data_IF_657447016303
#
_entry.id   IF_657447016303
#
_cell.length_a   1.000
_cell.length_b   1.000
_cell.length_c   1.000
_cell.angle_alpha   90.00
_cell.angle_beta   90.00
_cell.angle_gamma   90.00
#
_symmetry.space_group_name_H-M   'P 1'
#
loop_
_entity.id
_entity.type
_entity.pdbx_description
1 polymer ?
#
# COMPACT_ATOMS: atom_id res chain seq x y z
N UNK A 1 -8.56 -21.13 14.58
CA UNK A 1 -9.20 -20.31 16.25
C UNK A 1 -8.63 -18.79 16.04
N UNK A 2 -9.82 -18.18 15.92
CA UNK A 2 -10.08 -16.67 16.08
C UNK A 2 -9.47 -16.61 17.78
N UNK A 3 -8.15 -15.80 18.00
CA UNK A 3 -8.20 -15.38 19.50
C UNK A 3 -9.00 -14.44 19.87
N UNK A 4 -10.10 -14.20 19.36
CA UNK A 4 -11.22 -13.29 20.17
C UNK A 4 -9.92 -11.91 19.95
N UNK A 5 -9.63 -11.35 19.19
CA UNK A 5 -8.66 -9.63 18.90
C UNK A 5 -9.52 -9.28 17.90
N UNK A 6 -9.96 -8.61 17.60
CA UNK A 6 -9.80 -7.20 16.60
C UNK A 6 -8.62 -7.18 15.28
N UNK A 7 -8.66 -7.94 14.48
CA UNK A 7 -7.91 -7.72 13.12
C UNK A 7 -8.13 -6.48 12.42
N UNK A 8 -7.16 -5.07 12.33
CA UNK A 8 -7.27 -4.40 11.63
C UNK A 8 -6.14 -4.08 10.33
N UNK A 9 -6.45 -4.49 9.19
CA UNK A 9 -5.42 -4.60 7.96
C UNK A 9 -5.14 -3.13 7.29
N UNK A 10 -4.12 -2.49 7.57
CA UNK A 10 -3.55 -1.32 7.00
C UNK A 10 -2.92 -1.33 5.63
N UNK A 11 -3.63 -2.49 4.36
CA UNK A 11 -3.07 -2.01 3.25
C UNK A 11 -3.83 -3.32 2.83
N UNK A 12 -4.87 -3.18 2.20
CA UNK A 12 -5.81 -3.95 1.27
C UNK A 12 -6.26 -2.88 -0.09
N UNK A 13 -6.53 -3.38 -1.02
CA UNK A 13 -7.13 -2.63 -2.30
C UNK A 13 -8.00 -3.11 -2.53
N UNK A 14 -8.76 -2.14 -3.36
CA UNK A 14 -9.99 -2.65 -3.67
C UNK A 14 -10.15 -1.39 -4.83
N UNK A 15 -11.52 -2.00 -5.98
CA UNK A 15 -11.78 -1.24 -7.20
C UNK A 15 -13.22 -1.73 -7.22
N UNK A 16 -14.26 -1.32 -7.82
CA UNK A 16 -15.53 -1.29 -7.76
C UNK A 16 -15.60 -2.46 -9.05
N UNK A 17 -14.90 -2.85 -9.67
CA UNK A 17 -14.81 -4.83 -10.10
C UNK A 17 -14.94 -5.49 -9.62
N UNK A 18 -15.01 -6.09 -7.95
CA UNK A 18 -15.57 -7.11 -7.31
C UNK A 18 -17.02 -6.26 -6.59
N UNK A 19 -18.07 -6.87 -6.31
CA UNK A 19 -19.28 -6.51 -5.27
C UNK A 19 -18.95 -6.14 -4.46
N UNK A 20 -19.08 -4.72 -3.77
CA UNK A 20 -18.60 -4.14 -2.37
C UNK A 20 -19.63 -5.53 -1.48
N UNK A 21 -19.90 -6.02 -1.44
CA UNK A 21 -20.51 -7.29 -0.50
C UNK A 21 -19.81 -8.11 -0.27
N UNK A 22 -19.72 -8.58 -1.35
CA UNK A 22 -18.51 -9.74 -1.66
C UNK A 22 -17.11 -9.48 -1.09
N UNK A 23 -16.33 -8.45 -1.03
CA UNK A 23 -15.09 -7.82 -0.79
C UNK A 23 -15.50 -7.99 0.93
N UNK A 24 -16.49 -7.45 1.64
CA UNK A 24 -16.85 -7.27 2.95
C UNK A 24 -16.72 -9.11 3.61
N UNK A 25 -17.74 -9.55 2.36
CA UNK A 25 -17.91 -11.01 2.70
C UNK A 25 -16.32 -11.95 2.84
N UNK A 26 -15.24 -11.74 1.87
CA UNK A 26 -14.03 -11.73 1.79
C UNK A 26 -13.39 -11.21 3.02
N UNK A 27 -13.45 -10.10 3.37
CA UNK A 27 -12.95 -9.43 4.93
C UNK A 27 -12.92 -10.53 6.39
N UNK A 28 -14.69 -10.53 6.01
CA UNK A 28 -14.79 -11.42 7.10
C UNK A 28 -14.73 -12.67 7.32
N UNK A 29 -14.30 -13.74 6.20
CA UNK A 29 -14.03 -14.81 6.18
C UNK A 29 -12.30 -15.05 6.82
N UNK A 30 -11.39 -13.42 6.48
CA UNK A 30 -10.14 -13.65 7.07
C UNK A 30 -10.22 -13.16 8.10
N UNK A 31 -11.21 -12.72 9.20
CA UNK A 31 -11.51 -12.15 10.57
C UNK A 31 -10.78 -10.80 10.60
N UNK A 32 -10.78 -9.70 9.14
CA UNK A 32 -10.49 -8.71 9.61
C UNK A 32 -11.69 -7.86 9.30
N UNK A 33 -11.60 -6.82 11.19
CA UNK A 33 -13.09 -6.09 11.35
C UNK A 33 -13.15 -4.77 10.67
N UNK A 34 -11.67 -4.16 10.95
CA UNK A 34 -11.28 -2.50 9.84
C UNK A 34 -10.31 -2.94 8.70
N UNK A 35 -10.41 -2.15 7.39
CA UNK A 35 -9.34 -2.47 6.86
C UNK A 35 -9.36 -0.55 5.91
N UNK A 36 -7.77 -0.66 5.63
CA UNK A 36 -7.71 0.75 5.50
C UNK A 36 -7.41 0.90 3.54
N UNK A 37 -7.80 1.07 2.79
CA UNK A 37 -8.12 0.92 1.38
C UNK A 37 -6.64 1.81 0.58
N UNK A 38 -5.86 1.13 0.42
CA UNK A 38 -4.54 1.88 -0.30
C UNK A 38 -5.30 2.05 -1.69
N UNK A 39 -5.22 3.00 -2.19
CA UNK A 39 -5.66 3.30 -3.72
C UNK A 39 -4.33 3.31 -4.37
N UNK A 40 -4.42 2.69 -5.27
CA UNK A 40 -3.43 2.58 -6.90
C UNK A 40 -4.05 2.74 -7.81
N UNK A 41 -2.83 3.19 -8.61
CA UNK A 41 -3.49 3.38 -9.89
C UNK A 41 -3.81 2.43 -11.04
N UNK A 42 -4.55 2.16 -11.75
CA UNK A 42 -4.65 0.56 -12.50
C UNK A 42 -4.10 0.96 -14.02
N UNK A 43 -3.53 0.17 -14.62
CA UNK A 43 -2.89 0.95 -16.40
C UNK A 43 -4.38 0.93 -17.32
N UNK A 44 -5.74 1.23 -16.85
CA UNK A 44 -6.91 1.33 -17.79
C UNK A 44 -7.37 2.69 -16.91
N UNK A 45 -7.17 3.44 -15.50
CA UNK A 45 -7.92 4.46 -14.95
C UNK A 45 -6.93 5.03 -14.73
N UNK A 46 -7.31 6.40 -14.46
CA UNK A 46 -6.39 7.16 -13.78
C UNK A 46 -6.35 7.48 -12.36
N UNK A 47 -7.66 7.22 -11.76
CA UNK A 47 -7.51 7.45 -10.72
C UNK A 47 -8.45 6.62 -9.84
N UNK A 48 -8.49 5.90 -8.53
CA UNK A 48 -9.37 4.78 -8.27
C UNK A 48 -9.84 5.26 -7.02
N UNK A 49 -9.71 6.67 -6.67
CA UNK A 49 -9.98 6.93 -5.53
C UNK A 49 -11.49 6.99 -5.14
N UNK A 50 -12.06 7.59 -6.09
CA UNK A 50 -13.93 7.69 -6.17
C UNK A 50 -14.27 6.06 -5.45
N UNK A 51 -13.61 5.04 -6.32
CA UNK A 51 -13.87 3.95 -6.13
C UNK A 51 -14.28 3.09 -4.79
N UNK A 52 -13.03 3.57 -3.73
CA UNK A 52 -12.79 3.04 -2.33
C UNK A 52 -13.89 4.16 -1.68
N UNK A 53 -13.61 5.81 -2.12
CA UNK A 53 -14.30 6.30 -1.33
C UNK A 53 -16.53 5.80 -1.07
N UNK A 54 -16.39 4.91 -2.26
CA UNK A 54 -17.89 4.66 -2.65
C UNK A 54 -18.11 3.57 -1.79
N UNK A 55 -17.29 2.48 -1.80
CA UNK A 55 -17.27 1.53 -0.79
C UNK A 55 -16.83 1.89 1.07
N UNK A 56 -16.45 2.47 1.19
CA UNK A 56 -16.49 3.89 2.14
C UNK A 56 -17.57 4.22 2.57
N UNK A 57 -18.53 5.02 2.05
CA UNK A 57 -19.67 5.40 2.10
C UNK A 57 -20.71 4.45 2.84
N UNK A 58 -20.76 3.12 1.93
CA UNK A 58 -21.34 2.00 1.94
C UNK A 58 -21.22 1.35 3.74
N UNK A 59 -20.03 1.80 3.77
CA UNK A 59 -19.67 0.70 5.17
C UNK A 59 -18.53 1.46 6.24
N UNK A 60 -19.11 2.68 6.59
CA UNK A 60 -18.18 3.76 6.94
C UNK A 60 -17.53 3.01 8.60
N UNK A 61 -17.65 2.15 9.11
CA UNK A 61 -17.27 1.44 10.21
C UNK A 61 -16.15 0.26 10.03
N UNK A 62 -16.40 0.38 9.07
CA UNK A 62 -15.19 -0.77 8.35
C UNK A 62 -14.04 -0.37 7.55
N UNK A 63 -14.42 0.46 6.53
CA UNK A 63 -13.49 1.63 5.73
C UNK A 63 -12.71 2.88 6.00
N UNK A 64 -11.20 3.01 6.16
CA UNK A 64 -10.25 4.13 5.54
C UNK A 64 -9.76 3.78 4.25
N UNK A 65 -10.04 5.08 3.92
CA UNK A 65 -9.59 5.46 2.68
C UNK A 65 -7.90 5.92 2.43
N UNK A 66 -6.88 5.71 2.19
CA UNK A 66 -5.49 6.39 1.32
C UNK A 66 -5.67 6.28 0.27
N UNK A 67 -5.80 7.79 -0.58
CA UNK A 67 -6.35 8.22 -1.56
C UNK A 67 -4.69 8.08 -2.36
N UNK A 68 -5.18 7.86 -3.54
CA UNK A 68 -3.62 8.27 -4.59
C UNK A 68 -3.24 9.73 -5.08
N UNK A 69 -2.47 10.14 -5.40
CA UNK A 69 -1.85 11.06 -6.16
C UNK A 69 -2.20 11.56 -7.64
N UNK A 70 -2.55 12.47 -8.14
CA UNK A 70 -2.85 12.78 -9.45
C UNK A 70 -1.62 12.94 -10.61
N UNK A 71 -2.36 11.88 -11.27
CA UNK A 71 -0.42 11.28 -12.26
C UNK A 71 -0.36 12.49 -12.69
N UNK A 72 -1.60 13.18 -13.36
CA UNK A 72 -1.16 14.31 -14.73
C UNK A 72 -0.58 15.24 -14.40
N UNK A 73 -0.12 15.36 -12.83
CA UNK A 73 0.46 16.49 -12.61
C UNK A 73 2.06 16.11 -12.57
N UNK A 74 2.79 15.27 -12.69
CA UNK A 74 3.93 14.65 -13.04
C UNK A 74 4.30 14.92 -14.19
N UNK A 75 3.44 15.37 -15.53
CA UNK A 75 3.14 15.88 -16.83
C UNK A 75 3.04 17.50 -17.02
N UNK A 76 2.67 18.02 -16.06
CA UNK A 76 1.95 18.84 -16.41
C UNK A 76 2.14 20.10 -14.74
N UNK A 77 2.69 19.89 -14.02
CA UNK A 77 3.22 20.18 -12.43
C UNK A 77 4.07 21.48 -12.95
N UNK A 78 5.35 20.94 -13.44
CA UNK A 78 6.84 21.51 -13.17
C UNK A 78 6.96 22.27 -11.80
N UNK A 79 7.47 23.04 -11.61
CA UNK A 79 8.01 24.04 -10.37
C UNK A 79 6.96 23.33 -9.69
N UNK A 80 5.88 23.81 -9.44
CA UNK A 80 5.03 23.99 -8.74
C UNK A 80 3.80 22.75 -8.51
N UNK A 81 4.72 21.42 -9.09
CA UNK A 81 4.17 20.08 -8.96
C UNK A 81 3.59 19.67 -7.53
N UNK A 82 4.62 20.15 -6.73
CA UNK A 82 4.48 19.62 -4.96
C UNK A 82 3.16 20.46 -4.64
N UNK A 83 3.26 21.89 -4.44
CA UNK A 83 2.02 22.81 -4.32
C UNK A 83 0.60 22.39 -4.79
N UNK A 84 0.81 21.62 -6.17
CA UNK A 84 -0.63 21.59 -6.70
C UNK A 84 -0.83 19.84 -6.19
N UNK A 85 0.12 18.92 -6.02
CA UNK A 85 -0.13 17.89 -5.35
C UNK A 85 -1.05 18.23 -3.85
N UNK A 86 0.05 18.84 -2.91
CA UNK A 86 -1.08 18.98 -2.33
C UNK A 86 -1.94 19.37 -1.80
N UNK A 87 -2.44 20.47 -2.47
CA UNK A 87 -4.06 21.20 -2.81
C UNK A 87 -4.65 20.02 -3.58
N UNK A 88 -4.27 19.24 -4.72
CA UNK A 88 -5.31 17.75 -5.15
C UNK A 88 -5.57 16.70 -3.71
N UNK A 89 -4.45 16.52 -2.72
CA UNK A 89 -4.50 15.38 -1.61
C UNK A 89 -5.12 16.58 -0.73
N UNK A 90 -5.19 17.54 -0.29
CA UNK A 90 -6.02 18.09 0.29
C UNK A 90 -7.77 18.18 -0.12
N UNK A 91 -7.69 17.68 -1.12
CA UNK A 91 -9.04 17.83 -1.77
C UNK A 91 -9.48 16.48 -1.71
N UNK A 92 -8.39 15.30 -1.63
CA UNK A 92 -9.25 14.10 -0.97
C UNK A 92 -9.39 13.98 0.24
N UNK A 93 -8.49 14.64 1.16
CA UNK A 93 -8.97 14.75 2.56
C UNK A 93 -10.51 15.18 2.95
N UNK A 94 -10.90 15.85 2.16
CA UNK A 94 -12.04 16.93 2.27
C UNK A 94 -13.15 15.83 1.62
N UNK A 95 -12.70 15.26 0.51
CA UNK A 95 -13.87 14.14 0.45
C UNK A 95 -13.90 13.02 1.09
N UNK A 96 -13.52 12.98 1.90
CA UNK A 96 -13.35 11.65 3.16
C UNK A 96 -12.36 11.15 3.21
N UNK A 97 -10.99 10.74 2.32
CA UNK A 97 -10.22 9.95 3.02
C UNK A 97 -9.40 10.52 3.79
N UNK A 98 -8.78 9.15 4.67
CA UNK A 98 -8.03 8.91 5.65
C UNK A 98 -6.75 9.45 5.42
N UNK A 99 -5.81 9.90 4.90
CA UNK A 99 -4.43 9.64 3.97
C UNK A 99 -4.35 9.22 2.56
N UNK A 100 -3.16 9.40 2.44
CA UNK A 100 -2.16 9.40 1.20
C UNK A 100 -1.42 8.01 0.82
N UNK A 101 -2.01 7.19 -0.45
CA UNK A 101 -0.97 6.14 -0.85
C UNK A 101 -0.32 6.49 -1.91
N UNK A 102 1.14 6.41 -1.81
CA UNK A 102 1.98 6.48 -2.83
C UNK A 102 2.66 5.45 -3.20
N UNK A 103 2.18 4.90 -4.41
CA UNK A 103 2.97 3.87 -5.37
C UNK A 103 4.42 4.19 -5.77
N UNK A 104 4.28 6.03 -5.86
CA UNK A 104 5.32 6.20 -6.91
C UNK A 104 7.06 5.53 -6.62
N UNK A 105 7.31 5.37 -5.35
CA UNK A 105 8.42 4.21 -5.09
C UNK A 105 8.31 3.00 -5.78
N UNK A 106 7.11 2.63 -6.49
CA UNK A 106 7.89 1.55 -7.32
C UNK A 106 8.83 1.53 -8.79
N UNK A 107 9.82 0.68 -8.82
CA UNK A 107 10.64 1.52 -10.11
C UNK A 107 10.06 1.49 -11.08
N UNK A 108 9.26 0.45 -11.55
CA UNK A 108 8.03 -0.01 -12.69
C UNK A 108 7.54 1.77 -13.27
N UNK A 109 6.95 2.10 -12.22
CA UNK A 109 6.24 2.98 -12.07
C UNK A 109 7.17 4.36 -12.18
N UNK A 110 8.06 4.23 -11.47
CA UNK A 110 8.79 5.74 -11.88
C UNK A 110 9.14 5.74 -13.13
N UNK A 111 9.83 4.65 -13.95
CA UNK A 111 10.10 4.83 -15.21
C UNK A 111 9.21 4.86 -16.41
N UNK A 112 7.82 4.52 -15.57
CA UNK A 112 6.39 4.96 -16.76
C UNK A 112 6.10 6.20 -16.49
N UNK A 113 6.28 7.14 -15.39
CA UNK A 113 5.74 8.23 -15.83
C UNK A 113 6.70 9.28 -15.10
N UNK A 114 6.85 10.54 -15.08
CA UNK A 114 8.00 11.12 -15.31
C UNK A 114 7.37 12.18 -13.71
N UNK A 115 8.23 10.96 -12.89
CA UNK A 115 8.15 11.10 -11.29
C UNK A 115 9.51 11.99 -11.17
N UNK A 116 9.71 12.98 -10.51
CA UNK A 116 10.74 13.74 -10.19
C UNK A 116 11.35 12.75 -8.63
N UNK A 117 12.78 12.58 -8.61
CA UNK A 117 13.52 12.70 -7.64
C UNK A 117 12.59 12.60 -6.59
N UNK A 118 12.51 12.05 -5.20
CA UNK A 118 11.69 12.39 -3.90
C UNK A 118 12.36 13.76 -3.02
N UNK A 119 12.86 13.59 -3.15
CA UNK A 119 14.04 15.07 -2.56
C UNK A 119 14.48 15.98 -3.49
N UNK A 120 13.70 16.36 -5.25
CA UNK A 120 13.52 17.25 -5.66
C UNK A 120 13.27 18.22 -4.96
N UNK A 121 13.27 20.25 -5.19
CA UNK A 121 12.80 21.03 -4.93
C UNK A 121 11.12 21.36 -4.82
N UNK A 122 10.65 20.52 -6.21
CA UNK A 122 9.38 20.42 -6.61
C UNK A 122 8.15 19.72 -5.65
N UNK A 123 8.80 18.43 -5.04
CA UNK A 123 7.93 18.27 -3.87
C UNK A 123 8.37 18.97 -2.49
N UNK A 124 9.01 19.84 -2.61
CA UNK A 124 9.10 20.54 -0.64
C UNK A 124 7.60 20.89 -0.45
N UNK A 125 6.92 21.69 -1.42
CA UNK A 125 5.79 21.90 -0.93
C UNK A 125 4.64 21.16 -0.22
N UNK A 126 4.80 19.62 -0.99
CA UNK A 126 3.97 18.37 -0.75
C UNK A 126 4.41 17.77 0.83
N UNK A 127 5.57 17.55 0.80
CA UNK A 127 6.27 17.11 2.22
C UNK A 127 6.14 18.23 2.77
N UNK A 128 6.26 19.55 2.97
CA UNK A 128 6.25 20.15 4.14
C UNK A 128 4.38 20.71 4.26
N UNK A 129 3.62 20.17 3.78
CA UNK A 129 2.35 20.22 3.44
C UNK A 129 2.00 18.97 4.36
N UNK A 130 2.81 17.57 4.01
CA UNK A 130 1.95 16.82 4.68
C UNK A 130 2.56 16.54 6.24
N UNK A 131 3.94 17.16 6.42
CA UNK A 131 4.16 17.60 7.76
C UNK A 131 3.21 18.06 8.84
N UNK A 132 2.90 19.38 8.25
CA UNK A 132 2.54 20.32 9.05
C UNK A 132 0.68 20.48 9.47
N UNK A 133 0.34 19.41 7.94
CA UNK A 133 -1.11 18.82 8.37
C UNK A 133 -1.33 17.53 9.29
N UNK A 134 0.34 16.85 9.19
CA UNK A 134 -0.07 15.49 9.77
C UNK A 134 -0.92 14.51 9.20
N UNK A 135 -0.63 14.66 8.14
CA UNK A 135 -1.00 13.65 6.66
C UNK A 135 -0.25 12.62 7.14
N UNK A 136 -1.27 11.15 7.17
CA UNK A 136 -0.54 9.84 6.93
C UNK A 136 -0.17 9.52 5.82
N UNK A 137 0.86 9.01 5.52
CA UNK A 137 1.14 8.11 3.90
C UNK A 137 1.99 7.00 4.14
N UNK A 138 0.95 6.20 3.32
CA UNK A 138 1.63 4.82 3.43
C UNK A 138 2.09 4.73 1.81
N UNK A 139 3.43 4.89 2.10
CA UNK A 139 4.38 4.92 0.80
C UNK A 139 5.31 3.46 0.42
N UNK A 140 4.76 3.03 -0.77
CA UNK A 140 5.49 2.08 -1.09
C UNK A 140 6.92 2.45 -2.11
N UNK A 141 8.08 2.38 -1.44
CA UNK A 141 9.03 2.38 -2.05
C UNK A 141 10.05 1.10 -2.43
N UNK A 142 10.12 1.17 -3.56
CA UNK A 142 10.99 -0.26 -4.16
C UNK A 142 10.51 -1.37 -3.94
N UNK A 143 11.23 -2.31 -4.15
CA UNK A 143 10.24 -3.50 -4.71
C UNK A 143 11.90 -4.65 -4.37
N UNK A 144 11.84 -6.16 -4.30
CA UNK A 144 12.80 -7.12 -3.72
C UNK A 144 14.10 -6.68 -4.45
N UNK A 145 15.54 -6.80 -3.64
CA UNK A 145 16.38 -6.69 -4.52
C UNK A 145 16.79 -7.97 -5.22
N UNK A 146 16.07 -8.87 -5.02
CA UNK A 146 16.19 -10.21 -6.32
C UNK A 146 15.70 -9.72 -7.07
N UNK A 147 14.49 -8.50 -7.81
CA UNK A 147 14.07 -8.16 -9.21
C UNK A 147 15.43 -7.55 -9.56
N UNK A 148 16.63 -7.24 -9.06
CA UNK A 148 17.64 -6.56 -9.78
C UNK A 148 18.60 -8.03 -9.73
N UNK A 149 18.39 -9.22 -9.92
CA UNK A 149 19.15 -10.31 -10.16
C UNK A 149 18.69 -11.43 -11.15
N UNK A 150 19.14 -11.43 -12.10
CA UNK A 150 17.94 -11.98 -13.37
C UNK A 150 18.62 -13.85 -13.06
N UNK A 151 19.30 -14.20 -11.80
CA UNK A 151 19.13 -15.17 -11.44
C UNK A 151 18.75 -15.67 -10.32
N UNK A 152 17.62 -15.12 -9.50
CA UNK A 152 17.09 -14.50 -8.28
C UNK A 152 15.89 -14.67 -8.64
N UNK A 153 15.28 -13.20 -9.66
CA UNK A 153 13.67 -13.37 -9.73
C UNK A 153 13.17 -14.16 -10.57
N UNK A 154 12.03 -14.35 -9.41
CA UNK A 154 10.92 -15.09 -9.90
C UNK A 154 10.30 -15.06 -11.24
N UNK A 155 10.65 -16.17 -12.16
CA UNK A 155 9.96 -16.46 -13.43
C UNK A 155 8.54 -15.76 -13.43
N UNK A 156 7.81 -15.68 -12.41
CA UNK A 156 6.59 -15.33 -12.88
C UNK A 156 6.26 -13.25 -12.26
N UNK A 157 7.39 -13.16 -11.62
CA UNK A 157 7.73 -11.43 -11.79
C UNK A 157 8.39 -10.75 -12.38
N UNK A 158 9.32 -11.69 -13.53
CA UNK A 158 10.14 -11.22 -14.60
C UNK A 158 9.09 -11.63 -15.74
N UNK A 159 8.19 -12.18 -15.68
CA UNK A 159 6.97 -12.22 -16.94
C UNK A 159 5.81 -10.84 -16.76
N UNK A 160 5.74 -10.24 -15.59
CA UNK A 160 5.49 -8.84 -15.50
C UNK A 160 6.13 -7.30 -15.63
N UNK A 161 7.59 -7.70 -15.94
CA UNK A 161 8.48 -6.92 -16.58
C UNK A 161 9.08 -6.36 -15.10
N UNK A 162 9.21 -7.15 -14.15
CA UNK A 162 9.89 -6.77 -12.51
C UNK A 162 10.97 -7.44 -12.67
N UNK A 163 11.65 -7.17 -13.86
CA UNK A 163 12.98 -7.74 -13.54
C UNK A 163 14.14 -6.46 -14.33
N UNK A 164 14.74 -5.46 -13.16
CA UNK A 164 14.73 -4.34 -13.25
C UNK A 164 16.62 -4.29 -13.62
N UNK A 165 17.05 -3.42 -14.32
CA UNK A 165 18.22 -3.18 -14.92
C UNK A 165 18.67 -1.40 -14.75
N UNK A 166 19.90 -0.89 -15.18
CA UNK A 166 20.56 0.34 -15.21
C UNK A 166 19.23 1.05 -15.34
N UNK A 167 18.01 1.00 -16.15
CA UNK A 167 17.52 1.53 -16.92
C UNK A 167 16.38 2.22 -15.71
N UNK A 168 16.35 1.63 -14.62
CA UNK A 168 15.50 2.09 -13.42
C UNK A 168 16.01 2.73 -12.53
N UNK A 169 15.13 3.49 -11.43
CA UNK A 169 15.84 4.40 -10.65
C UNK A 169 16.32 3.10 -9.30
N UNK A 170 16.98 2.74 -8.81
CA UNK A 170 17.89 1.93 -8.16
C UNK A 170 17.34 2.15 -6.92
N UNK A 171 17.39 0.23 -5.91
CA UNK A 171 16.85 0.50 -4.67
C UNK A 171 17.68 1.65 -3.82
N UNK A 172 18.95 1.84 -3.91
CA UNK A 172 19.54 2.41 -2.83
C UNK A 172 19.59 3.97 -3.10
N UNK A 173 19.18 4.47 -3.96
CA UNK A 173 19.52 5.47 -4.80
C UNK A 173 17.34 6.30 -4.19
N UNK A 174 16.65 5.26 -4.62
CA UNK A 174 15.41 5.73 -4.07
C UNK A 174 15.31 5.55 -2.03
N UNK A 175 16.11 4.48 -1.17
CA UNK A 175 16.91 4.93 0.00
C UNK A 175 17.43 6.05 0.46
N UNK A 176 18.13 6.85 -0.46
CA UNK A 176 18.55 7.67 -0.25
C UNK A 176 17.89 9.21 -0.10
N UNK A 177 16.89 8.98 -1.29
CA UNK A 177 16.03 10.24 -1.97
C UNK A 177 15.11 10.43 -0.58
N UNK A 178 14.71 9.49 -0.13
CA UNK A 178 13.61 8.90 1.39
C UNK A 178 14.19 9.22 2.34
N UNK A 179 15.77 9.22 2.86
CA UNK A 179 16.18 9.36 3.74
C UNK A 179 16.67 10.57 4.06
N UNK A 180 16.45 11.10 2.76
CA UNK A 180 16.88 12.82 3.00
C UNK A 180 15.44 13.82 3.01
N UNK A 181 14.12 13.52 2.35
CA UNK A 181 12.82 13.94 2.04
C UNK A 181 12.68 14.09 4.15
N UNK A 182 13.05 12.45 4.63
CA UNK A 182 12.99 12.42 6.13
C UNK A 182 13.48 13.32 7.00
N UNK A 183 15.04 13.15 6.46
CA UNK A 183 16.02 14.35 6.92
C UNK A 183 15.48 15.92 7.11
N UNK A 184 15.17 16.39 6.02
CA UNK A 184 14.01 17.71 5.91
C UNK A 184 13.20 17.91 6.80
N UNK A 185 11.78 16.74 6.74
CA UNK A 185 10.78 16.73 7.45
C UNK A 185 10.47 15.18 8.20
N UNK A 186 11.25 15.51 9.42
CA UNK A 186 10.86 14.60 10.39
C UNK A 186 10.09 14.73 11.44
N UNK A 187 9.17 15.81 10.82
CA UNK A 187 7.94 15.25 12.04
C UNK A 187 6.55 14.39 10.64
N UNK A 188 6.99 14.27 9.60
CA UNK A 188 6.37 12.79 8.40
C UNK A 188 6.16 11.93 9.29
N UNK A 189 4.54 11.38 8.77
CA UNK A 189 4.61 10.15 9.10
C UNK A 189 3.85 9.15 8.10
N UNK A 190 4.75 8.60 8.30
CA UNK A 190 5.28 7.12 7.00
C UNK A 190 5.06 6.02 7.43
N UNK A 191 4.21 5.64 6.93
CA UNK A 191 4.31 4.13 6.87
C UNK A 191 4.91 3.19 5.61
N UNK A 192 5.97 3.17 5.27
CA UNK A 192 6.64 1.86 4.99
C UNK A 192 6.04 0.40 4.53
N UNK A 193 5.21 0.41 3.02
CA UNK A 193 4.65 -0.53 2.74
C UNK A 193 5.49 -1.92 2.71
N UNK A 194 5.30 -2.79 3.09
CA UNK A 194 6.27 -4.61 2.60
C UNK A 194 7.73 -3.95 3.51
N UNK A 195 7.86 -3.63 4.90
CA UNK A 195 8.80 -3.84 5.87
C UNK A 195 10.24 -3.06 4.71
N UNK A 196 9.15 -2.04 4.04
CA UNK A 196 10.22 -0.99 3.10
C UNK A 196 11.34 -1.76 2.23
N UNK A 197 11.00 -2.86 2.27
CA UNK A 197 11.87 -4.16 1.51
C UNK A 197 13.30 -4.30 2.05
N UNK A 198 12.96 -3.94 3.65
CA UNK A 198 14.46 -4.30 4.50
C UNK A 198 14.57 -5.43 4.91
N UNK A 199 13.67 -6.43 4.74
CA UNK A 199 13.66 -7.45 5.63
C UNK A 199 14.71 -8.57 5.92
N UNK A 200 15.98 -8.06 5.24
CA UNK A 200 17.01 -8.99 5.04
C UNK A 200 17.95 -8.02 5.62
N UNK A 201 17.96 -6.89 5.89
CA UNK A 201 18.62 -5.60 6.47
C UNK A 201 18.17 -5.42 7.94
N UNK A 202 17.59 -5.65 8.74
CA UNK A 202 17.15 -5.71 9.97
C UNK A 202 18.04 -4.42 10.34
N UNK A 203 18.59 -4.47 10.72
CA UNK A 203 19.90 -3.41 11.79
C UNK A 203 19.53 -2.60 11.00
N UNK A 204 19.52 -2.19 9.69
CA UNK A 204 19.28 -1.01 8.81
C UNK A 204 18.20 -0.27 9.19
N UNK A 205 17.14 -1.22 8.83
CA UNK A 205 15.72 -0.45 9.07
C UNK A 205 15.59 -0.31 10.58
N UNK A 206 16.33 -0.93 12.02
CA UNK A 206 15.91 -0.17 13.36
C UNK A 206 16.53 1.02 13.00
N UNK A 207 17.89 1.51 12.47
CA UNK A 207 18.19 2.74 12.65
C UNK A 207 17.80 3.59 12.05
N UNK A 208 16.78 3.16 11.11
CA UNK A 208 15.58 4.32 10.75
C UNK A 208 14.35 4.27 11.53
N UNK A 209 13.84 3.33 12.00
CA UNK A 209 12.60 3.50 13.35
C UNK A 209 13.24 4.32 14.42
N UNK A 210 14.54 3.96 14.86
CA UNK A 210 15.02 4.90 16.16
C UNK A 210 15.03 6.25 15.72
N UNK A 211 15.59 6.34 14.30
CA UNK A 211 15.85 8.09 14.62
C UNK A 211 14.77 8.57 13.81
N UNK A 212 13.80 8.33 13.24
CA UNK A 212 12.07 8.81 13.39
C UNK A 212 11.15 8.11 13.51
N UNK A 213 10.94 8.70 14.98
CA UNK A 213 9.59 8.24 15.41
C UNK A 213 8.44 8.73 15.24
N UNK A 214 7.84 8.67 13.86
CA UNK A 214 6.78 8.66 13.12
C UNK A 214 6.56 8.29 11.96
N UNK A 215 7.94 7.14 11.75
CA UNK A 215 7.80 6.09 11.06
C UNK A 215 7.32 4.82 11.09
N UNK A 216 6.85 4.32 10.10
CA UNK A 216 6.26 2.45 10.77
C UNK A 216 6.38 1.97 10.02
N UNK A 217 5.98 0.52 9.62
CA UNK A 217 6.01 -0.15 8.76
C UNK A 217 4.97 -1.52 8.15
N UNK A 218 4.19 -1.77 7.50
CA UNK A 218 3.40 -2.99 7.92
C UNK A 218 4.44 -4.32 7.30
N UNK A 219 3.38 -5.20 8.04
CA UNK A 219 3.32 -6.67 7.12
C UNK A 219 3.08 -7.14 6.04
N UNK A 220 3.03 -6.39 5.33
CA UNK A 220 1.91 -6.68 3.66
C UNK A 220 3.04 -7.24 3.01
N UNK A 221 3.08 -8.92 2.31
CA UNK A 221 3.59 -9.78 1.98
C UNK A 221 4.54 -9.09 0.90
N UNK A 222 6.07 -8.92 1.14
CA UNK A 222 6.56 -8.79 0.09
C UNK A 222 6.94 -10.09 -0.27
N UNK A 223 7.70 -10.57 -1.14
CA UNK A 223 7.87 -11.59 -2.01
C UNK A 223 8.78 -12.58 -1.24
N UNK A 224 10.11 -12.04 -0.81
CA UNK A 224 11.38 -12.71 0.16
C UNK A 224 10.67 -12.12 1.44
N UNK A 225 10.11 -11.68 2.08
CA UNK A 225 10.06 -10.94 3.59
C UNK A 225 9.96 -12.13 4.55
N UNK A 226 8.88 -13.11 4.24
CA UNK A 226 8.64 -14.09 5.39
C UNK A 226 10.08 -14.87 5.13
N UNK A 227 10.60 -15.42 4.02
CA UNK A 227 11.57 -16.28 4.15
C UNK A 227 13.16 -15.44 4.81
N UNK A 228 13.14 -14.36 4.29
CA UNK A 228 14.11 -13.60 5.32
C UNK A 228 13.97 -13.30 6.20
N UNK A 229 13.04 -13.50 7.43
CA UNK A 229 12.51 -13.37 8.44
C UNK A 229 12.97 -14.88 9.25
N UNK A 230 12.54 -16.04 8.16
CA UNK A 230 12.57 -17.43 8.60
C UNK A 230 14.37 -17.82 8.07
N UNK A 231 15.14 -17.32 7.76
CA UNK A 231 16.04 -17.36 7.87
C UNK A 231 17.10 -16.74 8.85
N UNK A 232 16.85 -16.13 9.70
CA UNK A 232 17.22 -15.22 10.58
C UNK A 232 16.56 -14.66 11.71
N UNK A 233 15.67 -16.02 12.33
CA UNK A 233 14.97 -16.36 13.26
C UNK A 233 14.81 -15.71 14.86
N UNK A 234 16.32 -15.45 14.82
CA UNK A 234 16.60 -14.97 16.60
C UNK A 234 16.61 -13.31 16.07
N UNK A 235 17.22 -13.19 15.22
CA UNK A 235 17.46 -11.49 15.11
C UNK A 235 16.37 -11.13 14.61
N UNK A 236 15.04 -11.82 13.73
CA UNK A 236 13.85 -11.21 13.55
C UNK A 236 13.05 -11.20 14.74
N UNK A 237 13.37 -12.10 15.66
CA UNK A 237 12.29 -11.93 16.76
C UNK A 237 12.86 -10.89 17.80
N UNK A 238 14.06 -10.85 18.05
CA UNK A 238 14.95 -9.58 18.58
C UNK A 238 14.06 -8.21 18.03
N UNK A 239 13.98 -8.45 16.50
CA UNK A 239 13.30 -7.17 16.10
C UNK A 239 12.15 -6.46 16.61
N UNK A 240 11.51 -7.96 16.44
CA UNK A 240 9.50 -7.48 16.71
C UNK A 240 9.46 -7.18 18.34
N UNK A 241 10.17 -7.84 18.89
CA UNK A 241 10.46 -7.50 20.29
C UNK A 241 10.58 -5.96 20.67
N UNK A 242 11.54 -5.47 19.71
CA UNK A 242 11.87 -4.12 19.83
C UNK A 242 10.82 -2.97 18.85
N UNK A 243 10.39 -3.16 18.41
CA UNK A 243 9.52 -2.39 17.16
C UNK A 243 7.85 -3.04 17.25
N UNK A 244 7.43 -3.77 18.11
CA UNK A 244 6.41 -4.25 18.00
C UNK A 244 5.45 -2.96 17.71
N UNK A 245 5.13 -2.05 18.32
CA UNK A 245 4.81 -1.16 18.37
C UNK A 245 4.81 -0.29 17.19
N UNK A 246 5.36 -0.62 16.06
CA UNK A 246 6.39 0.53 15.36
C UNK A 246 5.62 -0.52 13.66
N UNK A 247 5.03 -1.59 13.81
CA UNK A 247 4.97 -2.48 12.98
C UNK A 247 2.93 -2.78 12.91
N UNK A 248 2.52 -2.46 11.37
CA UNK A 248 1.43 -2.82 11.43
C UNK A 248 0.86 -4.15 10.53
N UNK A 249 0.13 -4.48 10.97
CA UNK A 249 -0.96 -5.66 10.39
C UNK A 249 -1.27 -5.28 8.88
N UNK A 250 -0.61 -5.85 7.76
CA UNK A 250 -1.16 -5.47 6.30
C UNK A 250 -0.86 -6.46 5.57
N UNK A 251 -1.43 -7.08 4.50
CA UNK A 251 -2.34 -8.63 3.60
C UNK A 251 -2.04 -8.49 2.53
N UNK A 252 -2.17 -6.87 1.69
CA UNK A 252 -1.83 -6.76 0.25
C UNK A 252 -2.94 -7.52 -0.52
N UNK A 253 -4.18 -7.98 0.13
CA UNK A 253 -5.43 -8.63 -0.55
C UNK A 253 -5.84 -7.50 -1.45
N UNK A 254 -6.85 -7.98 -2.58
CA UNK A 254 -7.49 -7.20 -3.45
C UNK A 254 -8.43 -7.67 -4.61
N UNK A 255 -9.26 -6.99 -4.76
CA UNK A 255 -10.15 -7.01 -5.88
C UNK A 255 -9.37 -7.60 -7.29
N UNK A 256 -8.69 -6.38 -7.50
CA UNK A 256 -8.08 -6.47 -8.81
C UNK A 256 -6.49 -5.95 -9.13
N UNK A 257 -5.87 -6.26 -9.35
CA UNK A 257 -4.44 -5.81 -9.74
C UNK A 257 -3.95 -5.46 -11.13
N UNK A 258 -4.21 -4.12 -12.00
CA UNK A 258 -4.00 -3.99 -13.16
C UNK A 258 -2.47 -3.40 -13.51
N UNK A 259 -1.36 -3.99 -13.35
CA UNK A 259 -0.53 -2.85 -13.98
C UNK A 259 -0.20 -2.09 -15.74
N UNK A 260 -0.20 -3.06 -16.34
CA UNK A 260 -0.26 -3.19 -17.87
C UNK A 260 -1.25 -4.23 -18.30
N UNK A 261 -2.52 -3.24 -18.95
CA UNK A 261 -3.25 -4.33 -20.50
C UNK A 261 -4.08 -5.26 -19.81
N UNK A 262 -3.35 -6.27 -19.46
CA UNK A 262 -4.02 -7.42 -18.57
C UNK A 262 -4.23 -7.65 -17.32
N UNK A 263 -4.92 -6.90 -16.43
CA UNK A 263 -4.68 -7.10 -14.78
C UNK A 263 -5.18 -8.70 -14.59
N UNK A 264 -4.50 -8.86 -13.72
CA UNK A 264 -4.68 -9.96 -13.05
C UNK A 264 -6.28 -10.55 -12.14
N UNK A 265 -7.04 -11.38 -12.69
CA UNK A 265 -8.13 -10.92 -12.15
C UNK A 265 -8.50 -11.53 -10.84
N UNK A 266 -9.44 -11.35 -10.14
CA UNK A 266 -9.97 -11.51 -8.39
C UNK A 266 -9.70 -13.20 -8.57
N UNK A 267 -8.57 -13.46 -7.61
CA UNK A 267 -8.44 -14.84 -7.05
C UNK A 267 -8.45 -15.03 -5.31
N UNK A 268 -9.94 -15.39 -4.83
CA UNK A 268 -10.41 -15.74 -3.52
C UNK A 268 -9.21 -16.27 -3.03
N UNK A 269 -8.66 -17.55 -3.49
CA UNK A 269 -8.19 -18.84 -2.81
C UNK A 269 -6.34 -17.90 -2.01
N UNK A 270 -6.25 -16.97 -3.34
CA UNK A 270 -4.85 -16.39 -3.19
C UNK A 270 -5.22 -15.15 -1.92
N UNK A 271 -6.07 -14.13 -1.80
CA UNK A 271 -6.99 -13.38 -1.37
C UNK A 271 -6.85 -13.75 0.50
N UNK A 272 -7.19 -14.88 0.57
CA UNK A 272 -7.80 -15.98 1.77
C UNK A 272 -6.14 -16.37 2.47
N UNK A 273 -5.67 -16.66 1.40
CA UNK A 273 -4.43 -17.36 2.06
C UNK A 273 -2.92 -16.23 2.21
N UNK A 274 -3.24 -15.03 2.04
CA UNK A 274 -2.17 -14.30 2.31
C UNK A 274 -2.76 -13.80 3.77
N UNK A 275 -3.85 -13.65 4.30
CA UNK A 275 -4.28 -13.29 6.13
C UNK A 275 -3.76 -14.53 6.52
N UNK A 276 -3.74 -15.79 6.06
CA UNK A 276 -3.59 -16.99 7.04
C UNK A 276 -1.89 -17.40 7.44
N UNK A 277 -0.82 -16.71 6.12
CA UNK A 277 0.63 -16.38 6.05
C UNK A 277 0.74 -15.65 7.02
N UNK A 278 0.39 -14.09 6.87
CA UNK A 278 0.82 -12.91 7.77
C UNK A 278 0.67 -13.44 9.19
N UNK A 279 -0.75 -13.92 9.47
CA UNK A 279 -1.47 -14.53 11.30
C UNK A 279 -0.19 -16.01 11.51
N UNK A 280 0.16 -16.71 10.94
CA UNK A 280 1.01 -17.81 11.40
C UNK A 280 2.42 -17.58 11.12
N UNK A 281 2.98 -16.68 10.80
CA UNK A 281 4.27 -15.64 10.84
C UNK A 281 4.10 -15.22 12.20
N UNK A 282 2.86 -14.59 12.39
CA UNK A 282 3.00 -14.02 13.80
C UNK A 282 2.40 -14.84 15.02
N UNK A 283 1.93 -15.75 14.72
CA UNK A 283 1.71 -16.79 16.05
C UNK A 283 2.06 -17.88 15.96
N UNK A 284 2.75 -19.06 15.08
CA UNK A 284 3.41 -19.91 15.05
C UNK A 284 4.11 -20.13 15.94
N UNK A 285 5.25 -21.00 16.54
CA UNK A 285 6.17 -20.90 17.16
C UNK A 285 7.21 -21.95 16.50
N UNK A 286 6.65 -23.00 15.42
CA UNK A 286 7.34 -23.79 14.79
C UNK A 286 7.68 -23.48 13.66
N UNK A 287 8.23 -23.84 12.96
CA UNK A 287 8.56 -23.89 11.00
C UNK A 287 7.20 -24.65 10.31
N UNK A 288 6.70 -24.08 9.65
CA UNK A 288 5.31 -24.56 8.78
C UNK A 288 5.67 -24.35 7.43
N UNK A 289 6.11 -25.28 6.46
CA UNK A 289 5.81 -25.21 5.11
C UNK A 289 4.65 -24.29 4.32
N UNK A 290 5.05 -23.04 3.74
CA UNK A 290 4.44 -22.13 2.96
C UNK A 290 4.25 -23.10 1.65
N UNK A 291 3.90 -22.79 0.80
CA UNK A 291 3.60 -23.33 -0.80
C UNK A 291 3.03 -22.35 -1.48
N UNK A 292 4.04 -22.08 -2.44
CA UNK A 292 3.47 -20.73 -3.11
C UNK A 292 2.59 -20.64 -3.97
N UNK A 293 2.02 -22.47 -4.40
CA UNK A 293 0.60 -22.62 -5.87
C UNK A 293 -0.51 -21.83 -5.54
N UNK A 294 -0.26 -20.90 -6.85
CA UNK A 294 -0.87 -19.08 -6.93
C UNK A 294 -0.25 -18.41 -6.11
N UNK A 295 0.50 -17.95 -4.72
CA UNK A 295 0.83 -17.07 -3.81
C UNK A 295 2.07 -16.15 -4.28
N UNK A 296 1.62 -14.79 -4.29
CA UNK A 296 2.31 -13.84 -4.37
C UNK A 296 3.59 -13.47 -3.42
N UNK A 297 3.46 -14.87 -2.12
CA UNK A 297 4.14 -14.00 -1.45
C UNK A 297 5.38 -15.10 -1.39
N UNK A 298 5.59 -15.74 -2.00
CA UNK A 298 6.78 -16.78 -1.66
C UNK A 298 7.36 -16.19 -3.22
N UNK A 299 9.06 -16.13 -3.68
CA UNK A 299 9.79 -15.95 -4.22
C UNK A 299 10.23 -17.53 -5.09
N UNK A 300 10.12 -18.53 -4.42
CA UNK A 300 9.93 -19.92 -4.95
C UNK A 300 8.96 -21.28 -4.29
N UNK A 301 8.62 -21.85 -4.95
CA UNK A 301 7.85 -23.13 -4.68
C UNK A 301 7.48 -23.43 -3.21
N UNK A 302 8.25 -23.21 -2.36
CA UNK A 302 8.02 -24.06 -1.13
C UNK A 302 9.03 -23.19 -0.16
N UNK A 303 9.04 -22.74 1.02
CA UNK A 303 9.51 -22.47 2.14
C UNK A 303 9.50 -22.58 3.38
N UNK A 304 10.48 -23.33 4.32
CA UNK A 304 9.98 -23.46 5.86
C UNK A 304 9.98 -22.24 6.15
N UNK A 305 8.68 -22.01 6.75
CA UNK A 305 8.34 -20.13 7.52
C UNK A 305 8.53 -20.81 9.29
N UNK A 306 9.30 -19.91 9.63
CA UNK A 306 9.53 -19.62 10.81
C UNK A 306 8.50 -18.66 11.49
N UNK A 307 7.93 -19.39 12.36
CA UNK A 307 6.88 -18.02 13.32
C UNK A 307 7.50 -16.80 14.37
N UNK A 308 7.02 -16.44 14.76
CA UNK A 308 7.33 -15.50 16.42
C UNK A 308 7.15 -16.03 16.86
N UNK A 309 5.06 -17.14 17.23
CA UNK A 309 4.93 -16.82 18.59
C UNK A 309 4.49 -16.03 19.42
N UNK A 310 4.27 -15.24 19.27
CA UNK A 310 4.03 -14.33 19.55
C UNK A 310 2.35 -14.20 20.50
N UNK A 311 2.04 -13.41 21.39
CA UNK A 311 1.18 -13.28 22.23
C UNK A 311 1.03 -12.25 22.80
N UNK A 312 -0.37 -12.00 23.54
CA UNK A 312 -0.65 -10.97 24.69
C UNK A 312 -0.75 -9.66 24.15
N UNK A 313 0.21 -8.85 24.62
CA UNK A 313 0.15 -7.27 24.04
C UNK A 313 0.39 -6.84 22.92
N UNK A 314 1.61 -7.16 22.77
CA UNK A 314 2.90 -7.59 21.14
C UNK A 314 2.10 -7.72 20.41
N UNK A 315 1.29 -8.99 19.94
CA UNK A 315 -0.13 -9.67 19.34
C UNK A 315 -1.12 -8.36 19.24
N UNK A 316 -1.36 -8.21 20.28
CA UNK A 316 -2.81 -7.26 20.03
C UNK A 316 -2.23 -5.85 19.15
N UNK A 317 -0.82 -5.26 19.57
CA UNK A 317 -0.59 -4.00 18.97
C UNK A 317 -0.64 -3.91 17.41
N UNK A 318 0.43 -5.46 16.66
CA UNK A 318 0.11 -5.44 15.44
C UNK A 318 -0.97 -5.59 14.75
N UNK A 319 -1.96 -6.81 15.36
CA UNK A 319 -2.73 -6.68 14.79
C UNK A 319 -3.82 -5.95 14.94
N UNK A 320 -4.01 -4.42 15.64
CA UNK A 320 -4.86 -3.65 15.68
C UNK A 320 -4.44 -2.50 15.97
N UNK A 321 -3.20 -2.21 17.46
CA UNK A 321 -3.52 -1.35 18.14
C UNK A 321 -2.39 0.17 17.24
N UNK A 322 -1.86 -0.82 16.46
CA UNK A 322 -0.77 0.31 15.63
C UNK A 322 -1.40 0.64 14.64
N UNK A 323 -2.54 -0.02 14.22
CA UNK A 323 -3.26 0.85 12.93
C UNK A 323 -4.17 1.99 13.84
N UNK A 324 -4.79 1.85 14.87
CA UNK A 324 -5.49 2.94 15.33
C UNK A 324 -4.67 3.92 16.15
N UNK A 325 -3.34 3.25 16.13
CA UNK A 325 -2.21 4.78 16.49
C UNK A 325 -2.15 5.54 15.19
N UNK A 326 -1.50 4.66 13.93
CA UNK A 326 -1.01 5.22 12.92
C UNK A 326 -2.16 6.18 11.68
N UNK A 327 -3.34 5.20 11.66
CA UNK A 327 -4.57 5.62 10.38
C UNK A 327 -5.37 6.02 11.47
N UNK A 328 -5.61 6.03 12.30
CA UNK A 328 -6.66 6.36 13.29
C UNK A 328 -8.09 5.40 13.89
N UNK A 329 -8.52 5.70 14.88
CA UNK A 329 -9.81 4.80 15.08
C UNK A 329 -11.16 5.43 14.92
N UNK A 330 -11.53 6.76 14.05
CA UNK A 330 -12.55 7.30 13.41
C UNK A 330 -11.97 7.73 12.06
N UNK A 331 -12.76 6.93 11.25
CA UNK A 331 -12.75 7.13 9.97
C UNK A 331 -13.19 8.95 9.66
N UNK A 332 -12.93 9.46 8.48
CA UNK A 332 -13.22 10.60 8.36
C UNK A 332 -14.75 10.30 7.13
N UNK A 333 -15.84 10.91 7.46
CA UNK A 333 -17.17 10.93 7.05
C UNK A 333 -17.35 11.16 5.19
N UNK A 334 -17.30 10.33 4.49
CA UNK A 334 -17.17 10.70 3.30
C UNK A 334 -18.32 11.42 2.94
N UNK A 335 -17.79 12.75 2.40
CA UNK A 335 -18.36 13.81 1.66
C UNK A 335 -18.77 13.87 0.44
N UNK A 336 -19.76 13.23 -0.25
CA UNK A 336 -20.87 13.01 -1.06
C UNK A 336 -20.47 13.70 -2.05
N UNK A 337 -21.27 15.21 -1.96
CA UNK A 337 -20.94 16.45 -2.85
C UNK A 337 -18.90 16.25 -3.49
N UNK A 338 -18.29 16.29 -2.62
CA UNK A 338 -17.04 16.36 -3.23
C UNK A 338 -16.45 15.35 -3.60
N UNK A 339 -16.51 14.00 -3.25
CA UNK A 339 -16.87 12.85 -3.72
C UNK A 339 -17.11 12.50 -5.04
N UNK A 340 -18.56 13.29 -5.62
CA UNK A 340 -18.86 13.60 -6.83
C UNK A 340 -18.20 14.50 -7.63
N UNK A 341 -17.37 15.97 -6.73
CA UNK A 341 -16.81 16.38 -7.48
C UNK A 341 -15.50 15.23 -8.32
N UNK A 342 -14.66 14.91 -7.13
CA UNK A 342 -13.63 14.08 -7.78
C UNK A 342 -13.76 13.09 -9.19
N UNK A 343 -15.22 12.54 -8.96
CA UNK A 343 -15.53 11.81 -9.89
C UNK A 343 -15.45 12.41 -11.68
N UNK A 344 -16.18 13.46 -11.36
CA UNK A 344 -16.18 14.31 -12.66
C UNK A 344 -14.74 14.83 -13.19
N UNK A 345 -13.79 14.92 -11.77
CA UNK A 345 -12.28 15.38 -12.37
C UNK A 345 -11.79 14.54 -12.68
N UNK A 346 -11.92 12.77 -12.11
CA UNK A 346 -11.40 12.04 -12.89
C UNK A 346 -12.09 11.38 -14.26
N UNK A 347 -13.21 11.54 -14.68
CA UNK A 347 -14.00 11.13 -15.52
C UNK A 347 -13.54 12.02 -17.15
N UNK A 348 -12.97 13.16 -16.72
CA UNK A 348 -12.47 14.10 -17.52
C UNK A 348 -10.96 14.30 -17.65
N UNK A 349 -10.21 14.02 -16.69
CA UNK A 349 -8.90 13.02 -17.20
C UNK A 349 -8.77 11.49 -18.07
N UNK A 350 -9.80 10.93 -17.17
CA UNK A 350 -9.64 9.59 -18.35
C UNK A 350 -10.06 9.67 -19.39
N UNK A 351 -10.90 10.95 -20.01
CA UNK A 351 -11.23 11.06 -21.74
C UNK A 351 -9.82 11.55 -22.00
N UNK A 352 -9.36 12.62 -21.36
CA UNK A 352 -8.13 13.22 -21.70
C UNK A 352 -7.14 12.22 -22.03
N UNK A 353 -7.07 11.21 -21.34
CA UNK A 353 -5.91 9.95 -21.49
C UNK A 353 -6.64 8.92 -22.61
N UNK A 354 -7.67 8.89 -22.65
CA UNK A 354 -8.31 8.37 -24.13
C UNK A 354 -7.60 8.19 -25.23
N UNK A 355 -6.90 9.82 -25.16
CA UNK A 355 -6.70 10.09 -26.80
C UNK A 355 -5.17 9.73 -27.30
N UNK A 356 -4.53 9.30 -25.73
CA UNK A 356 -2.78 8.47 -25.76
C UNK A 356 -3.18 7.24 -26.61
N UNK A 357 -1.83 6.99 -27.16
CA UNK A 357 -2.02 5.88 -28.08
C UNK A 357 -1.74 4.43 -27.33
N UNK A 358 -2.17 3.71 -27.21
CA UNK A 358 -2.40 2.27 -26.61
C UNK A 358 -3.09 2.56 -24.93
N UNK A 359 -3.48 3.59 -25.15
CA UNK A 359 -4.51 3.39 -23.40
C UNK A 359 -6.27 3.06 -23.92
N UNK A 360 -6.67 1.94 -23.38
CA UNK A 360 -7.78 2.21 -23.30
C UNK A 360 -8.68 1.96 -21.65
N UNK A 361 -9.88 3.34 -21.62
CA UNK A 361 -10.18 3.84 -21.17
C UNK A 361 -11.25 2.92 -20.57
N UNK A 362 -11.38 2.45 -18.75
CA UNK A 362 -12.18 1.80 -18.40
C UNK A 362 -13.17 2.63 -17.38
N UNK A 363 -14.13 3.17 -17.39
CA UNK A 363 -15.42 4.17 -16.79
C UNK A 363 -16.20 3.18 -16.01
N UNK A 364 -16.00 2.14 -15.79
CA UNK A 364 -17.24 1.67 -15.17
C UNK A 364 -17.14 1.41 -13.87
N UNK A 365 -15.84 1.66 -13.19
CA UNK A 365 -15.42 1.79 -11.95
C UNK A 365 -16.14 3.00 -11.32
N UNK A 366 -16.08 4.01 -12.09
CA UNK A 366 -16.17 5.83 -11.75
C UNK A 366 -17.96 5.64 -12.21
N UNK A 367 -18.26 5.05 -12.89
CA UNK A 367 -19.94 5.38 -13.56
C UNK A 367 -20.87 4.20 -12.03
N UNK A 368 -19.66 2.99 -11.17
CA UNK A 368 -20.32 2.72 -10.44
C UNK A 368 -20.39 3.90 -8.85
N UNK A 369 -19.25 4.68 -8.80
CA UNK A 369 -19.18 5.50 -7.87
C UNK A 369 -20.06 6.01 -7.62
N UNK A 370 -19.95 7.01 -8.99
CA UNK A 370 -21.71 7.81 -8.94
C UNK A 370 -22.83 7.18 -8.37
N UNK A 371 -22.83 6.16 -8.97
CA UNK A 371 -24.60 5.63 -8.51
C UNK A 371 -24.60 5.67 -6.72
N UNK A 372 -23.28 4.81 -6.64
CA UNK A 372 -23.29 5.06 -5.07
C UNK A 372 -23.39 6.15 -4.10
N UNK A 373 -23.11 7.47 -5.01
CA UNK A 373 -22.84 8.36 -3.85
C UNK A 373 -24.20 9.66 -3.90
N UNK A 374 -25.00 8.68 -5.45
CA UNK A 374 -26.29 9.42 -5.80
C UNK A 374 -27.47 9.01 -4.60
N UNK A 375 -26.96 7.87 -3.94
CA UNK A 375 -28.02 7.35 -3.04
C UNK A 375 -27.83 7.85 -1.88
N UNK A 376 -26.92 8.92 -1.15
CA UNK A 376 -26.64 9.53 -0.15
C UNK A 376 -27.77 10.95 -0.46
#
# INVERSE_FOLDING_TARGET
>A
MHHGQPIFDAHVHYSLDLDPAAFVALLDKTGTEKANLAVIAHGDRVNCTPEALALKALYPERFTVFGQLDPCLYYRGGADMGKKQAAFAASLLAAGCDGIKLLEGKPQLRRALPIPDFDADCWDAFWTWCEDEQVRVLWHVNDPENFWDPNKVPAWAAGQGWLYDESYVNNEEQYRQVLTVLGRHPGLRICFAHFFFLSAQLPRLAGILERYPNVVTDLTPGIEMYENFSLAPEETRAFFDRFHDRILYGTDIGSRFVYHGGGRPFNEKENLRRPEIVRAFLTNREYETVSADGNFVVGRPDFAMMGLGLEGERLREILGGNYLRFVGADARPVDTEKALALVADTREKLRAAAKLPGFCPDPRGLDAAERIFNQF
#
